data_IF_111861294387
#
_entry.id   IF_111861294387
#
_cell.length_a   1.000
_cell.length_b   1.000
_cell.length_c   1.000
_cell.angle_alpha   90.00
_cell.angle_beta   90.00
_cell.angle_gamma   90.00
#
_symmetry.space_group_name_H-M   'P 1'
#
loop_
_entity.id
_entity.type
_entity.pdbx_description
1 polymer ?
#
# COMPACT_ATOMS: atom_id res chain seq x y z
N UNK A 1 9.66 -11.45 5.75
CA UNK A 1 8.56 -11.18 4.34
C UNK A 1 7.51 -10.13 4.52
N UNK A 2 6.58 -10.01 5.14
CA UNK A 2 5.49 -9.15 5.27
C UNK A 2 6.17 -7.42 5.75
N UNK A 3 6.77 -8.04 6.98
CA UNK A 3 7.68 -6.46 8.04
C UNK A 3 8.68 -6.14 7.18
N UNK A 4 9.25 -7.07 6.53
CA UNK A 4 10.47 -6.68 5.68
C UNK A 4 9.52 -5.93 4.56
N UNK A 5 9.32 -6.03 3.74
CA UNK A 5 8.40 -5.45 2.64
C UNK A 5 7.23 -4.17 3.38
N UNK A 6 7.10 -4.21 4.65
CA UNK A 6 6.48 -2.56 4.75
C UNK A 6 7.63 -1.92 4.87
N UNK A 7 8.59 -1.94 5.48
CA UNK A 7 9.63 -1.50 5.76
C UNK A 7 10.24 -0.91 4.55
N UNK A 8 10.51 -2.00 3.42
CA UNK A 8 11.27 -1.28 2.43
C UNK A 8 10.10 -0.45 1.59
N UNK A 9 8.74 -0.80 2.01
CA UNK A 9 7.79 0.40 1.52
C UNK A 9 7.90 2.36 1.93
N UNK A 10 8.22 1.63 3.23
CA UNK A 10 8.64 3.21 4.23
C UNK A 10 9.43 3.31 3.93
N UNK A 11 10.76 2.77 3.68
CA UNK A 11 12.03 3.45 2.72
C UNK A 11 11.81 4.32 1.87
N UNK A 12 11.14 3.41 0.98
CA UNK A 12 11.16 4.68 -0.65
C UNK A 12 10.29 5.64 -0.42
N UNK A 13 9.12 5.99 0.70
CA UNK A 13 8.52 7.15 0.85
C UNK A 13 9.12 7.87 1.57
N UNK A 14 9.83 7.54 2.69
CA UNK A 14 10.73 8.11 3.18
C UNK A 14 11.82 8.64 2.56
N UNK A 15 12.15 7.96 1.74
CA UNK A 15 13.38 8.68 0.29
C UNK A 15 12.84 9.76 -0.76
N UNK A 16 11.64 9.47 -0.38
CA UNK A 16 10.72 10.50 -1.68
C UNK A 16 10.74 9.86 -2.87
N UNK A 17 11.31 8.27 -2.86
CA UNK A 17 11.46 7.69 -4.50
C UNK A 17 10.18 6.97 -4.97
N UNK A 18 8.82 7.34 -3.98
CA UNK A 18 7.77 6.58 -4.32
C UNK A 18 6.91 7.53 -5.46
N UNK A 19 6.20 6.36 -6.52
CA UNK A 19 5.81 7.03 -7.40
C UNK A 19 4.66 7.66 -6.85
N UNK A 20 3.84 8.41 -6.96
CA UNK A 20 2.24 8.98 -6.82
C UNK A 20 2.13 9.76 -8.06
N UNK A 21 0.84 9.32 -8.12
CA UNK A 21 -0.31 9.38 -9.17
C UNK A 21 0.12 11.03 -9.82
N UNK A 22 -0.28 11.92 -9.01
CA UNK A 22 -0.20 13.29 -9.13
C UNK A 22 1.70 14.06 -8.77
N UNK A 23 2.15 12.62 -9.30
CA UNK A 23 3.43 13.29 -9.89
C UNK A 23 4.39 11.94 -10.24
N UNK A 24 4.12 11.10 -10.89
CA UNK A 24 4.96 10.63 -12.40
C UNK A 24 4.65 8.64 -12.08
N UNK A 25 5.65 8.12 -13.10
CA UNK A 25 5.59 6.57 -13.47
C UNK A 25 6.02 5.23 -12.60
N UNK A 26 5.98 4.16 -12.68
CA UNK A 26 6.66 2.91 -11.88
C UNK A 26 6.08 1.62 -13.12
N UNK A 27 6.03 0.64 -12.82
CA UNK A 27 6.39 -0.30 -13.67
C UNK A 27 5.44 -1.74 -13.15
N UNK A 28 5.12 -2.97 -13.70
CA UNK A 28 4.09 -3.94 -13.52
C UNK A 28 4.77 -5.22 -12.87
N UNK A 29 3.83 -5.40 -11.45
CA UNK A 29 4.12 -6.95 -10.94
C UNK A 29 3.94 -7.90 -11.35
N UNK A 30 5.39 -8.61 -11.67
CA UNK A 30 4.87 -10.18 -11.95
C UNK A 30 4.93 -10.96 -10.93
N UNK A 31 4.24 -11.81 -10.19
CA UNK A 31 4.09 -13.16 -9.49
C UNK A 31 3.57 -12.61 -7.93
N UNK A 32 2.65 -13.67 -7.45
CA UNK A 32 1.10 -13.51 -7.14
C UNK A 32 1.22 -13.70 -5.28
N UNK A 33 2.21 -13.70 -4.38
CA UNK A 33 2.33 -13.83 -2.78
C UNK A 33 2.50 -12.24 -2.42
N UNK A 34 3.45 -10.87 -3.26
CA UNK A 34 3.25 -9.86 -3.11
C UNK A 34 1.50 -8.71 -3.13
N UNK A 35 0.69 -9.99 -3.68
CA UNK A 35 -0.16 -9.28 -4.22
C UNK A 35 -0.85 -8.36 -3.49
N UNK A 36 -1.06 -8.36 -2.16
CA UNK A 36 -1.54 -7.64 -1.02
C UNK A 36 -1.11 -6.48 -0.58
N UNK A 37 -0.13 -6.61 0.04
CA UNK A 37 0.96 -5.34 0.36
C UNK A 37 1.51 -4.66 -0.92
N UNK A 38 1.49 -5.25 -2.06
CA UNK A 38 1.77 -4.38 -3.31
C UNK A 38 0.61 -3.71 -3.95
N UNK A 39 -0.96 -4.16 -3.36
CA UNK A 39 -2.12 -3.74 -4.29
C UNK A 39 -2.63 -2.17 -3.28
N UNK A 40 -2.09 -2.37 -1.78
CA UNK A 40 -1.97 -1.83 -1.22
C UNK A 40 -1.33 -0.31 -0.91
N UNK A 41 -0.07 -0.82 -1.35
CA UNK A 41 0.56 0.29 -1.48
C UNK A 41 0.46 0.89 -2.86
N UNK A 42 -0.22 0.26 -3.99
CA UNK A 42 -0.33 0.80 -5.43
C UNK A 42 -1.22 1.82 -5.65
N UNK A 43 -2.12 2.03 -4.22
CA UNK A 43 -2.90 2.85 -4.08
C UNK A 43 -2.37 4.49 -4.51
N UNK A 44 -1.27 4.56 -3.76
CA UNK A 44 -0.36 5.86 -4.43
C UNK A 44 -0.41 6.31 -5.70
N UNK A 45 0.07 5.25 -6.22
CA UNK A 45 0.77 5.00 -7.62
C UNK A 45 -1.17 4.89 -9.03
N UNK A 46 -2.32 4.92 -8.19
CA UNK A 46 -3.35 4.45 -8.86
C UNK A 46 -4.57 5.90 -8.54
N UNK A 47 -4.06 6.28 -7.15
CA UNK A 47 -4.93 7.19 -6.93
C UNK A 47 -3.87 8.47 -6.60
N UNK A 48 -3.23 8.50 -5.74
CA UNK A 48 -2.21 9.68 -5.27
C UNK A 48 -2.96 10.09 -4.28
N UNK A 49 -1.86 10.86 -3.34
CA UNK A 49 -2.02 11.85 -2.47
C UNK A 49 -1.45 13.24 -2.45
N UNK A 50 -2.47 14.20 -1.70
CA UNK A 50 -1.83 15.84 -2.25
C UNK A 50 -0.78 15.65 -1.24
N UNK A 51 -0.18 16.78 -1.46
CA UNK A 51 1.39 17.52 -1.12
C UNK A 51 1.08 17.66 0.47
N UNK A 52 -0.06 18.28 0.97
CA UNK A 52 0.11 18.10 2.26
C UNK A 52 0.56 17.32 3.15
N UNK A 53 0.02 16.17 2.35
CA UNK A 53 0.43 14.46 3.19
C UNK A 53 -0.78 14.66 4.84
N UNK A 54 -2.10 15.44 4.16
CA UNK A 54 -3.17 15.19 5.60
C UNK A 54 -4.50 14.12 4.79
N UNK A 55 -4.07 13.20 5.71
CA UNK A 55 -4.88 12.26 5.46
C UNK A 55 -6.64 13.05 5.69
N UNK A 56 -7.23 13.30 5.35
CA UNK A 56 -8.73 14.26 5.64
C UNK A 56 -9.80 13.05 4.94
N UNK A 57 -11.30 13.29 5.48
CA UNK A 57 -12.00 12.61 5.29
C UNK A 57 -12.41 12.29 3.61
N UNK A 58 -12.06 13.00 2.69
CA UNK A 58 -11.75 13.49 1.47
C UNK A 58 -11.05 12.16 0.59
N UNK A 59 -9.72 12.72 1.31
CA UNK A 59 -8.78 11.44 0.72
C UNK A 59 -8.53 10.35 1.36
N UNK A 60 -9.37 9.79 2.25
CA UNK A 60 -9.48 8.94 2.77
C UNK A 60 -10.67 8.19 1.89
N UNK A 61 -11.49 8.56 1.47
CA UNK A 61 -12.70 8.39 0.57
C UNK A 61 -12.31 8.27 -0.64
N UNK A 62 -11.61 9.32 -1.16
CA UNK A 62 -10.17 8.46 -2.57
C UNK A 62 -9.57 6.81 -2.94
N UNK A 63 -9.56 6.53 -1.36
CA UNK A 63 -9.33 5.16 -1.44
C UNK A 63 -7.95 4.72 -1.33
N UNK A 64 -7.31 5.59 -0.44
CA UNK A 64 -5.72 5.37 -0.10
C UNK A 64 -5.94 4.75 1.22
N UNK A 65 -6.56 4.22 1.99
CA UNK A 65 -6.40 3.55 3.22
C UNK A 65 -5.50 2.80 3.24
N UNK A 66 -5.41 1.79 2.53
CA UNK A 66 -4.66 1.08 2.90
C UNK A 66 -2.93 1.06 2.18
N UNK A 67 -2.74 2.29 1.34
CA UNK A 67 -1.67 2.59 1.29
C UNK A 67 -0.91 3.43 2.90
N UNK A 68 -1.78 4.35 2.96
CA UNK A 68 -1.76 5.23 4.47
C UNK A 68 -0.99 4.53 5.60
N UNK A 69 -1.97 3.30 5.55
CA UNK A 69 -1.86 2.58 7.05
C UNK A 69 -0.47 1.54 6.67
N UNK A 70 -0.29 1.32 5.77
CA UNK A 70 1.28 0.65 5.22
C UNK A 70 2.44 1.58 5.81
N UNK A 71 1.80 2.59 5.28
CA UNK A 71 3.37 4.11 5.79
C UNK A 71 3.21 5.30 6.85
N UNK A 72 2.28 4.73 7.68
CA UNK A 72 2.20 5.29 8.84
C UNK A 72 3.27 5.57 9.36
N UNK A 73 3.30 6.73 9.44
CA UNK A 73 4.66 7.27 10.30
C UNK A 73 5.03 6.48 11.88
N UNK A 74 3.77 6.89 12.52
CA UNK A 74 3.55 6.41 14.20
C UNK A 74 3.29 4.89 14.45
N UNK A 75 3.19 4.53 13.34
CA UNK A 75 2.96 2.93 13.70
C UNK A 75 4.21 2.16 13.45
N UNK A 76 4.63 0.92 14.52
CA UNK A 76 5.77 0.66 14.85
C UNK A 76 5.66 -0.87 15.01
N UNK A 77 4.42 -1.53 14.60
CA UNK A 77 4.84 -2.76 14.82
C UNK A 77 3.51 -3.18 14.06
N UNK A 78 3.57 -4.14 13.25
CA UNK A 78 2.75 -5.25 12.58
C UNK A 78 2.84 -6.31 12.50
N UNK A 79 1.23 -7.02 12.57
CA UNK A 79 1.23 -8.10 12.28
C UNK A 79 0.27 -8.53 11.65
N UNK A 80 0.46 -9.77 10.42
CA UNK A 80 -0.06 -10.18 8.94
C UNK A 80 -0.35 -11.57 9.58
N UNK A 81 -1.60 -11.75 9.10
CA UNK A 81 -2.44 -13.66 9.09
C UNK A 81 -2.58 -13.74 7.41
N UNK A 82 -2.07 -15.34 6.90
CA UNK A 82 -3.28 -15.58 5.85
C UNK A 82 -3.79 -16.83 5.75
N UNK A 83 -4.97 -17.03 6.10
CA UNK A 83 -5.88 -18.08 5.29
C UNK A 83 -6.11 -18.61 4.30
N UNK A 84 -5.98 -19.73 4.45
CA UNK A 84 -6.53 -20.08 2.47
C UNK A 84 -7.89 -20.61 2.76
N UNK A 85 -9.17 -20.01 2.05
CA UNK A 85 -10.35 -20.11 2.16
C UNK A 85 -10.66 -21.35 1.38
N UNK A 86 -11.44 -22.48 1.14
CA UNK A 86 -11.79 -23.14 0.14
C UNK A 86 -12.90 -22.32 -0.87
N UNK A 87 -12.16 -22.52 -2.01
CA UNK A 87 -13.18 -21.65 -2.89
C UNK A 87 -14.48 -21.88 -2.78
N UNK A 88 -15.24 -20.57 -3.01
CA UNK A 88 -16.45 -20.73 -3.26
C UNK A 88 -17.07 -20.96 -4.40
N UNK A 89 -16.96 -22.93 -4.47
CA UNK A 89 -17.65 -23.20 -6.13
C UNK A 89 -17.50 -24.81 -5.15
N UNK A 90 -18.08 -24.80 -3.56
CA UNK A 90 -18.30 -26.13 -3.84
C UNK A 90 -20.14 -26.19 -3.49
N UNK A 91 -20.82 -26.95 -3.86
CA UNK A 91 -22.70 -26.93 -3.87
C UNK A 91 -23.29 -26.32 -2.83
#
# INVERSE_FOLDING_TARGET
MFVDKNNEYRTFVAKGVAKNKLSGYAPPAARMLRMSMSAWFSELEHKGVPKENRLTMEVFNHGVGHYSQVIWQWSNKVGCAVVGCKDFGGM
#
